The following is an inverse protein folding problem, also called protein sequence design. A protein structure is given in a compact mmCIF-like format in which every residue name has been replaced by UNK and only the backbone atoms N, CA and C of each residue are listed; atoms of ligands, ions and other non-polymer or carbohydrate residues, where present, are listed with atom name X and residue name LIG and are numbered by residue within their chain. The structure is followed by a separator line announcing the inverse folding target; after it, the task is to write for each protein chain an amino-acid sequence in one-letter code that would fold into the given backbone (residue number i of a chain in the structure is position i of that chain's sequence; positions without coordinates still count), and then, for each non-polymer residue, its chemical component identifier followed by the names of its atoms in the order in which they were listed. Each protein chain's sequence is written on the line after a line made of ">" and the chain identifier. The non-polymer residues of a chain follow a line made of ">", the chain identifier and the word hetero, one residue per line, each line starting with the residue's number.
data_IF_642973623864
#
_entry.id   IF_642973623864
#
_cell.length_a   1.000
_cell.length_b   1.000
_cell.length_c   1.000
_cell.angle_alpha   90.00
_cell.angle_beta   90.00
_cell.angle_gamma   90.00
#
_symmetry.space_group_name_H-M   'P 1'
#
loop_
_entity.id
_entity.type
_entity.pdbx_description
1 polymer ?
#
# COMPACT_ATOMS: atom_id res chain seq x y z
N UNK A 1 -15.62 5.64 37.97
CA UNK A 1 -16.71 6.23 38.71
C UNK A 1 -16.86 8.08 38.19
N UNK A 2 -17.71 8.55 37.42
CA UNK A 2 -18.01 9.85 37.02
C UNK A 2 -18.76 10.54 38.23
N UNK A 3 -18.69 11.40 38.56
CA UNK A 3 -19.77 12.04 39.76
C UNK A 3 -21.03 12.37 39.06
N UNK A 4 -22.24 11.71 39.48
CA UNK A 4 -23.37 12.16 38.77
C UNK A 4 -23.90 13.53 39.31
N UNK A 5 -24.52 14.34 38.51
CA UNK A 5 -24.95 15.65 38.37
C UNK A 5 -26.07 15.42 39.53
N UNK A 6 -26.16 16.53 40.24
CA UNK A 6 -27.00 16.70 41.86
C UNK A 6 -28.56 17.12 40.61
N UNK A 7 -29.77 16.74 40.92
CA UNK A 7 -30.98 17.66 40.61
C UNK A 7 -30.63 19.02 40.67
N UNK A 8 -30.30 19.41 41.26
CA UNK A 8 -29.86 20.84 41.56
C UNK A 8 -29.10 21.35 40.12
N UNK A 9 -27.72 21.05 40.18
CA UNK A 9 -26.97 21.33 39.29
C UNK A 9 -27.30 21.05 37.77
N UNK A 10 -28.36 19.80 37.70
CA UNK A 10 -29.36 19.57 36.16
C UNK A 10 -29.68 21.25 36.07
N UNK A 11 -31.04 21.34 36.82
CA UNK A 11 -31.74 22.52 36.90
C UNK A 11 -31.09 23.97 37.05
N UNK A 12 -29.64 23.97 36.97
CA UNK A 12 -29.37 25.14 36.87
C UNK A 12 -28.47 25.70 35.56
N UNK A 13 -27.76 24.02 35.60
CA UNK A 13 -27.57 23.62 34.05
C UNK A 13 -28.95 23.79 32.85
N UNK A 14 -29.68 23.12 32.75
CA UNK A 14 -30.98 23.43 31.91
C UNK A 14 -31.41 24.82 31.65
N UNK A 15 -31.24 25.66 32.33
CA UNK A 15 -31.17 27.23 33.03
C UNK A 15 -30.71 27.90 31.88
N UNK A 16 -29.04 27.65 32.26
CA UNK A 16 -28.27 27.94 31.74
C UNK A 16 -27.92 28.09 30.08
N UNK A 17 -28.35 26.64 29.53
CA UNK A 17 -28.38 25.96 28.34
C UNK A 17 -29.72 26.87 27.64
N UNK A 18 -30.94 27.15 28.17
CA UNK A 18 -31.50 27.66 27.57
C UNK A 18 -31.79 29.36 27.23
N UNK A 19 -30.63 29.67 27.70
CA UNK A 19 -29.86 31.01 27.34
C UNK A 19 -29.59 31.44 26.11
N UNK A 20 -28.90 30.20 25.50
CA UNK A 20 -27.80 30.10 24.47
C UNK A 20 -28.90 29.21 23.27
N UNK A 21 -28.62 29.97 22.25
CA UNK A 21 -28.91 29.27 20.86
C UNK A 21 -27.94 28.64 20.07
N UNK A 22 -28.27 27.02 20.42
CA UNK A 22 -27.41 26.45 19.48
C UNK A 22 -26.86 26.40 17.95
N UNK A 23 -27.75 27.52 16.87
CA UNK A 23 -27.40 27.96 15.58
C UNK A 23 -26.48 29.07 15.73
N UNK A 24 -26.37 29.68 17.01
CA UNK A 24 -25.31 30.57 16.74
C UNK A 24 -23.92 30.01 16.85
N UNK A 25 -23.79 29.35 18.28
CA UNK A 25 -22.78 28.78 17.91
C UNK A 25 -22.08 27.78 16.78
N UNK A 26 -22.99 26.95 16.16
CA UNK A 26 -22.93 26.16 14.71
C UNK A 26 -22.56 27.06 13.77
N UNK A 27 -22.93 28.49 13.98
CA UNK A 27 -22.70 29.18 12.77
C UNK A 27 -21.02 29.95 13.18
N UNK A 28 -20.70 30.26 14.46
CA UNK A 28 -19.25 30.44 14.74
C UNK A 28 -18.36 29.15 14.06
N UNK A 29 -18.70 27.72 14.82
CA UNK A 29 -17.80 27.04 14.34
C UNK A 29 -17.46 26.55 13.08
N UNK A 30 -18.90 27.15 11.99
CA UNK A 30 -18.43 27.00 10.66
C UNK A 30 -17.38 27.95 9.60
N UNK A 31 -18.00 29.05 10.87
CA UNK A 31 -16.71 29.75 9.57
C UNK A 31 -15.00 29.48 10.88
N UNK A 32 -14.67 28.87 11.84
CA UNK A 32 -13.63 29.21 12.47
C UNK A 32 -13.37 27.61 11.97
N UNK A 33 -13.99 26.96 11.30
CA UNK A 33 -13.36 25.84 10.78
C UNK A 33 -12.82 26.12 9.28
N UNK A 34 -13.74 27.01 8.65
CA UNK A 34 -13.11 27.51 7.65
C UNK A 34 -11.97 28.13 7.31
N UNK A 35 -11.84 28.90 8.71
CA UNK A 35 -10.76 29.35 8.92
C UNK A 35 -9.03 29.09 9.17
N UNK A 36 -9.62 27.98 10.35
CA UNK A 36 -8.44 27.10 11.12
C UNK A 36 -7.93 26.22 10.23
N UNK A 37 -8.85 25.50 9.93
CA UNK A 37 -8.87 23.45 9.41
C UNK A 37 -8.19 23.93 7.74
N UNK A 38 -7.08 23.47 7.22
CA UNK A 38 -7.27 23.65 5.56
C UNK A 38 -8.28 22.59 4.67
N UNK A 39 -8.02 21.51 5.35
CA UNK A 39 -9.62 20.70 4.79
C UNK A 39 -10.97 21.38 4.69
N UNK A 40 -11.47 22.06 5.77
CA UNK A 40 -12.69 22.67 5.34
C UNK A 40 -12.53 24.09 4.36
N UNK A 41 -11.00 24.84 4.25
CA UNK A 41 -11.39 25.97 3.62
C UNK A 41 -11.47 25.61 1.74
N UNK A 42 -11.09 24.48 1.58
CA UNK A 42 -11.10 23.90 0.47
C UNK A 42 -12.87 23.37 -0.13
N UNK A 43 -13.79 22.86 0.92
CA UNK A 43 -15.23 22.85 1.03
C UNK A 43 -15.94 23.72 0.09
N UNK A 44 -17.08 23.26 -1.13
CA UNK A 44 -18.06 24.37 -1.21
C UNK A 44 -18.33 24.97 -0.06
N UNK A 45 -19.10 26.01 -0.52
CA UNK A 45 -19.69 27.20 0.72
C UNK A 45 -21.40 26.45 0.47
N UNK A 46 -22.09 25.07 -0.64
CA UNK A 46 -22.97 24.78 -0.37
C UNK A 46 -22.99 23.73 0.78
N UNK A 47 -21.79 22.80 0.76
CA UNK A 47 -21.20 21.67 1.52
C UNK A 47 -21.57 22.83 3.05
N UNK A 48 -20.86 23.55 3.44
CA UNK A 48 -20.54 24.61 4.85
C UNK A 48 -21.75 24.96 5.37
N UNK A 49 -22.20 25.72 4.25
CA UNK A 49 -23.77 26.34 4.52
C UNK A 49 -24.91 25.14 4.82
N UNK A 50 -24.65 24.09 4.09
CA UNK A 50 -25.37 22.91 4.59
C UNK A 50 -25.53 21.48 5.35
N UNK A 51 -24.96 20.99 4.81
CA UNK A 51 -24.38 19.73 5.66
C UNK A 51 -23.31 19.94 6.83
N UNK A 52 -22.45 20.73 6.83
CA UNK A 52 -21.51 21.26 7.99
C UNK A 52 -22.36 21.76 9.26
N UNK A 53 -22.99 22.83 8.54
CA UNK A 53 -23.61 23.82 9.26
C UNK A 53 -24.45 22.63 10.18
N UNK A 54 -25.74 22.34 9.28
CA UNK A 54 -26.46 21.15 10.18
C UNK A 54 -25.82 20.12 11.44
N UNK A 55 -25.01 19.71 10.73
CA UNK A 55 -24.53 18.80 11.91
C UNK A 55 -23.71 18.93 12.98
N UNK A 56 -23.22 20.69 13.06
CA UNK A 56 -22.86 21.38 13.83
C UNK A 56 -23.97 22.10 14.72
N UNK A 57 -24.72 22.71 14.52
CA UNK A 57 -26.44 22.44 15.01
C UNK A 57 -26.68 21.35 15.87
N UNK A 58 -26.64 20.54 15.59
CA UNK A 58 -26.96 18.95 15.89
C UNK A 58 -26.01 18.29 17.07
N UNK A 59 -24.89 18.86 17.03
CA UNK A 59 -23.33 19.11 17.90
C UNK A 59 -23.86 19.32 18.89
N UNK A 60 -24.08 20.45 18.84
CA UNK A 60 -23.98 21.05 20.09
C UNK A 60 -25.52 20.53 21.06
N UNK A 61 -26.80 20.61 19.83
CA UNK A 61 -27.72 20.42 20.71
C UNK A 61 -27.97 18.94 21.42
N UNK A 62 -27.04 18.31 20.91
CA UNK A 62 -26.80 17.02 21.56
C UNK A 62 -26.11 16.89 22.58
N UNK A 63 -25.05 17.80 22.76
CA UNK A 63 -24.13 17.91 23.72
C UNK A 63 -24.82 19.01 24.98
N UNK A 64 -25.62 19.92 24.68
CA UNK A 64 -26.69 20.27 25.76
C UNK A 64 -27.34 19.35 26.19
N UNK A 65 -28.07 18.67 25.75
CA UNK A 65 -29.22 17.47 26.07
C UNK A 65 -27.98 16.58 26.81
N UNK A 66 -26.93 16.51 26.45
CA UNK A 66 -26.51 14.87 27.71
C UNK A 66 -25.59 15.63 28.55
N UNK A 67 -25.56 17.18 28.96
CA UNK A 67 -25.48 18.12 30.24
C UNK A 67 -26.88 18.23 30.67
N UNK A 68 -27.96 18.28 30.61
CA UNK A 68 -28.88 18.74 30.98
C UNK A 68 -29.70 17.39 31.80
N UNK A 69 -29.60 16.14 30.84
CA UNK A 69 -29.35 15.21 31.02
C UNK A 69 -28.98 14.01 32.03
N UNK A 70 -27.57 13.84 32.46
CA UNK A 70 -26.42 13.39 33.11
C UNK A 70 -26.40 12.34 32.23
N UNK A 71 -26.34 12.29 30.97
CA UNK A 71 -25.87 11.18 30.26
C UNK A 71 -24.96 11.24 28.86
N UNK A 72 -24.44 10.33 28.71
CA UNK A 72 -23.86 10.16 27.35
C UNK A 72 -25.10 9.86 26.28
N UNK A 73 -24.21 10.19 24.59
CA UNK A 73 -24.86 9.91 23.58
C UNK A 73 -25.32 8.48 23.06
N UNK A 74 -26.68 8.05 22.57
CA UNK A 74 -27.07 7.22 22.23
C UNK A 74 -26.29 6.88 20.76
N UNK A 75 -26.50 5.27 20.93
CA UNK A 75 -26.34 4.68 19.38
C UNK A 75 -27.09 5.64 18.01
N UNK A 76 -28.23 5.63 18.25
CA UNK A 76 -28.85 6.42 17.35
C UNK A 76 -28.75 7.90 17.33
N UNK A 77 -28.09 8.65 18.20
CA UNK A 77 -28.24 10.07 18.63
C UNK A 77 -26.44 10.20 18.30
N UNK A 78 -25.94 8.90 17.52
CA UNK A 78 -24.45 9.30 16.79
C UNK A 78 -24.86 9.03 15.08
N UNK A 79 -25.89 8.70 15.01
CA UNK A 79 -26.02 8.17 13.40
C UNK A 79 -25.21 9.61 12.47
N UNK A 80 -25.84 10.58 12.69
CA UNK A 80 -25.93 11.99 12.17
C UNK A 80 -24.05 12.33 11.94
N UNK A 81 -23.52 11.68 12.91
CA UNK A 81 -22.16 12.20 13.27
C UNK A 81 -21.72 11.24 12.22
N UNK A 82 -21.97 10.03 12.11
CA UNK A 82 -21.44 8.68 11.26
C UNK A 82 -21.64 8.94 10.00
N UNK A 83 -23.01 9.06 9.61
CA UNK A 83 -23.39 9.84 8.25
C UNK A 83 -22.35 10.78 7.81
N UNK A 84 -22.19 12.15 8.85
CA UNK A 84 -20.76 13.21 8.15
C UNK A 84 -19.92 12.75 7.82
N UNK A 85 -19.33 11.91 8.77
CA UNK A 85 -18.04 11.02 8.57
C UNK A 85 -17.56 10.40 7.68
N UNK A 86 -18.88 9.25 7.29
CA UNK A 86 -18.71 8.59 5.55
C UNK A 86 -18.68 9.69 4.97
N UNK A 87 -19.62 10.85 4.58
CA UNK A 87 -19.32 11.69 3.44
C UNK A 87 -17.88 12.21 3.47
N UNK A 88 -17.45 12.57 4.37
CA UNK A 88 -15.96 13.32 4.66
C UNK A 88 -15.14 12.68 4.10
N UNK A 89 -15.28 11.34 4.68
CA UNK A 89 -14.19 9.99 3.59
C UNK A 89 -13.90 10.14 2.35
N UNK A 90 -15.49 9.87 1.90
CA UNK A 90 -15.60 9.60 0.29
C UNK A 90 -15.24 10.85 -0.45
N UNK A 91 -15.16 11.85 0.37
CA UNK A 91 -15.19 13.65 -0.20
C UNK A 91 -13.19 13.86 0.03
N UNK A 92 -12.72 12.95 0.76
CA UNK A 92 -11.51 13.23 0.90
C UNK A 92 -10.76 13.73 1.89
N UNK A 93 -11.62 14.26 2.78
CA UNK A 93 -10.95 15.31 3.77
C UNK A 93 -10.19 14.22 4.73
N UNK A 94 -9.09 14.89 5.16
CA UNK A 94 -8.18 14.37 6.24
C UNK A 94 -9.09 13.65 7.61
N UNK A 95 -8.65 12.55 8.22
CA UNK A 95 -9.59 12.23 9.38
C UNK A 95 -8.86 13.46 10.62
N UNK A 96 -7.59 13.53 10.30
CA UNK A 96 -7.29 14.53 11.21
C UNK A 96 -7.78 16.10 11.49
N UNK A 97 -8.04 16.35 9.82
CA UNK A 97 -9.04 17.85 9.98
C UNK A 97 -10.11 17.58 10.25
N UNK A 98 -11.05 16.38 10.17
CA UNK A 98 -12.61 15.82 10.78
C UNK A 98 -12.06 16.10 11.93
N UNK A 99 -11.06 15.32 12.50
CA UNK A 99 -11.30 14.83 14.56
C UNK A 99 -11.07 16.54 14.88
N UNK A 100 -9.78 17.36 14.16
CA UNK A 100 -9.57 19.26 14.84
C UNK A 100 -10.57 19.87 14.65
N UNK A 101 -11.74 19.27 13.86
CA UNK A 101 -13.09 20.33 14.20
C UNK A 101 -14.06 19.88 15.06
N UNK A 102 -14.16 18.33 15.70
CA UNK A 102 -14.48 18.18 16.70
C UNK A 102 -14.41 18.64 17.73
N UNK A 103 -12.94 18.78 17.99
CA UNK A 103 -12.34 19.12 19.37
C UNK A 103 -12.33 20.33 19.57
N UNK A 104 -12.36 21.41 18.47
CA UNK A 104 -12.55 22.86 18.22
C UNK A 104 -14.03 22.87 18.38
N UNK A 105 -15.12 22.41 18.09
CA UNK A 105 -16.67 22.67 18.48
C UNK A 105 -16.53 22.05 19.66
N UNK A 106 -16.59 21.43 20.58
CA UNK A 106 -16.06 20.96 21.91
C UNK A 106 -15.82 22.38 22.51
N UNK A 107 -14.61 23.13 22.56
CA UNK A 107 -14.12 23.90 23.00
C UNK A 107 -15.19 25.27 22.63
N UNK A 108 -15.47 25.75 21.74
CA UNK A 108 -15.91 26.53 21.20
C UNK A 108 -17.64 26.50 21.90
N UNK A 109 -18.30 25.39 22.30
CA UNK A 109 -19.31 25.11 22.96
C UNK A 109 -18.86 25.52 24.37
N UNK A 110 -18.22 24.71 24.94
CA UNK A 110 -17.62 25.20 26.19
C UNK A 110 -17.55 26.42 26.76
N UNK A 111 -16.72 27.38 26.08
CA UNK A 111 -16.25 28.49 26.26
C UNK A 111 -17.86 29.24 25.90
N UNK A 112 -18.40 29.15 25.05
CA UNK A 112 -19.77 29.91 25.19
C UNK A 112 -20.74 29.52 26.59
N UNK A 113 -20.31 28.77 27.03
CA UNK A 113 -21.37 28.16 28.45
C UNK A 113 -20.51 28.96 28.98
N UNK A 114 -19.44 29.13 29.45
CA UNK A 114 -18.81 30.17 30.50
C UNK A 114 -18.93 31.44 30.53
N UNK A 115 -18.83 31.64 29.24
CA UNK A 115 -19.40 33.30 28.93
C UNK A 115 -20.52 33.42 29.11
N UNK A 116 -21.32 32.66 29.02
CA UNK A 116 -23.05 32.75 29.78
C UNK A 116 -23.24 32.09 30.78
N UNK A 117 -22.18 31.92 31.60
CA UNK A 117 -22.37 31.43 33.08
C UNK A 117 -22.66 32.66 34.12
N UNK A 118 -23.57 32.95 34.93
CA UNK A 118 -23.47 33.69 36.06
C UNK A 118 -22.40 32.95 37.26
N UNK A 119 -21.57 33.93 38.06
CA UNK A 119 -20.98 33.23 39.37
C UNK A 119 -21.50 32.28 40.45
N UNK A 120 -22.68 32.30 40.07
CA UNK A 120 -23.40 31.22 41.34
C UNK A 120 -23.74 29.90 40.36
N UNK A 121 -23.74 29.91 38.99
CA UNK A 121 -23.69 28.54 38.17
C UNK A 121 -22.17 27.84 37.98
N UNK A 122 -21.41 28.72 38.30
CA UNK A 122 -19.94 28.09 37.86
C UNK A 122 -19.59 26.60 38.56
N UNK A 123 -20.04 26.24 39.21
CA UNK A 123 -20.27 25.19 40.32
C UNK A 123 -20.51 23.78 39.72
N UNK A 124 -22.25 24.17 39.20
CA UNK A 124 -22.82 23.21 38.48
C UNK A 124 -21.82 23.00 36.93
N UNK A 125 -21.50 23.98 36.40
CA UNK A 125 -20.39 24.18 34.79
C UNK A 125 -19.55 23.38 35.40
N UNK A 126 -18.67 23.56 36.36
CA UNK A 126 -17.38 22.66 36.47
C UNK A 126 -17.74 21.33 36.90
N UNK A 127 -18.57 20.94 37.27
CA UNK A 127 -19.25 19.57 37.85
C UNK A 127 -19.72 18.75 36.18
N UNK A 128 -20.46 19.72 35.05
CA UNK A 128 -20.30 19.30 33.85
C UNK A 128 -18.85 18.80 33.03
N UNK A 129 -18.12 19.43 33.68
CA UNK A 129 -17.03 18.99 32.94
C UNK A 129 -16.50 17.91 32.30
N UNK A 130 -16.73 16.84 33.23
CA UNK A 130 -16.62 16.02 33.01
C UNK A 130 -17.09 14.83 32.10
N UNK A 131 -18.62 15.55 32.18
CA UNK A 131 -19.36 15.20 30.42
C UNK A 131 -19.55 15.65 29.48
N UNK A 132 -18.49 16.86 29.48
CA UNK A 132 -17.89 17.20 27.91
C UNK A 132 -16.86 16.59 27.32
N UNK A 133 -15.96 15.91 28.71
CA UNK A 133 -15.02 15.18 28.13
C UNK A 133 -15.19 13.41 27.67
N UNK A 134 -16.24 13.08 28.17
CA UNK A 134 -17.31 11.98 28.07
C UNK A 134 -17.67 11.98 26.34
N UNK A 135 -18.66 13.29 26.53
CA UNK A 135 -19.17 13.31 24.89
C UNK A 135 -17.85 13.74 23.95
N UNK A 136 -16.82 14.42 24.11
CA UNK A 136 -16.15 14.83 22.96
C UNK A 136 -15.11 13.29 22.58
N UNK A 137 -15.08 12.66 23.55
CA UNK A 137 -14.51 11.21 23.33
C UNK A 137 -15.74 10.00 22.72
N UNK A 138 -16.63 10.06 23.16
CA UNK A 138 -17.77 9.26 22.24
C UNK A 138 -17.81 9.76 21.03
N UNK A 139 -18.11 11.08 20.78
CA UNK A 139 -18.73 11.35 19.33
C UNK A 139 -17.39 11.26 18.67
N UNK A 140 -16.30 11.52 19.13
CA UNK A 140 -14.72 11.52 18.27
C UNK A 140 -14.27 10.19 18.21
N UNK A 141 -14.91 9.10 18.86
CA UNK A 141 -14.97 8.19 18.75
C UNK A 141 -15.44 7.21 17.49
N UNK A 142 -16.60 7.38 17.63
CA UNK A 142 -17.93 7.07 16.59
C UNK A 142 -17.62 7.84 15.19
N UNK A 143 -17.11 8.92 15.13
CA UNK A 143 -16.72 9.54 13.99
C UNK A 143 -15.65 8.91 13.64
N UNK A 144 -14.66 8.51 14.20
CA UNK A 144 -13.02 8.24 13.92
C UNK A 144 -13.24 6.72 12.95
N UNK A 145 -13.99 5.91 14.15
CA UNK A 145 -14.20 4.60 13.40
C UNK A 145 -14.86 4.43 11.86
N UNK A 146 -16.01 5.03 12.34
CA UNK A 146 -16.93 5.21 10.52
C UNK A 146 -16.09 5.20 9.70
N UNK A 147 -15.02 6.75 9.83
CA UNK A 147 -14.58 7.38 8.73
C UNK A 147 -13.38 6.23 8.11
N UNK A 148 -12.62 5.77 9.16
CA UNK A 148 -11.93 4.80 8.94
C UNK A 148 -12.43 3.43 8.20
N UNK A 149 -13.52 2.84 8.90
CA UNK A 149 -14.03 1.66 7.95
C UNK A 149 -14.79 2.40 6.81
N UNK A 150 -15.13 3.05 6.63
CA UNK A 150 -15.55 3.70 4.92
C UNK A 150 -14.36 4.32 4.53
N UNK A 151 -13.25 4.63 4.68
CA UNK A 151 -12.08 4.76 3.84
C UNK A 151 -11.59 3.91 3.61
N UNK A 152 -11.34 2.35 4.43
CA UNK A 152 -10.92 0.64 4.14
C UNK A 152 -11.40 0.44 3.05
N UNK A 153 -13.12 0.29 3.18
CA UNK A 153 -14.17 -0.02 2.31
C UNK A 153 -13.80 1.07 0.63
N UNK A 154 -13.30 1.96 0.18
CA UNK A 154 -13.53 3.03 -0.25
C UNK A 154 -12.00 2.54 -1.47
N UNK A 155 -10.92 2.03 -0.19
CA UNK A 155 -9.96 1.81 -1.07
C UNK A 155 -9.94 0.19 -1.31
N UNK A 156 -10.81 -0.78 -0.80
CA UNK A 156 -10.80 -2.17 -1.38
C UNK A 156 -11.62 -2.66 -2.67
N UNK A 157 -13.06 -0.89 -2.72
CA UNK A 157 -13.16 -1.06 -4.09
C UNK A 157 -12.33 -0.78 -5.22
N UNK A 158 -11.30 0.12 -5.20
CA UNK A 158 -10.66 0.75 -5.98
C UNK A 158 -10.23 -0.41 -6.35
N UNK A 159 -9.40 -1.28 -5.25
CA UNK A 159 -8.28 -2.04 -5.57
C UNK A 159 -9.06 -3.44 -6.20
N UNK A 160 -10.39 -3.57 -6.36
CA UNK A 160 -11.16 -4.61 -6.37
C UNK A 160 -11.42 -4.23 -8.35
N UNK A 161 -11.52 -2.82 -8.43
CA UNK A 161 -12.03 -2.29 -10.15
C UNK A 161 -10.58 -2.59 -10.98
N UNK A 162 -9.58 -1.84 -10.22
CA UNK A 162 -8.02 -2.41 -10.86
C UNK A 162 -7.62 -3.25 -11.05
N UNK A 163 -7.81 -4.52 -10.03
CA UNK A 163 -7.76 -5.70 -10.46
C UNK A 163 -8.79 -6.84 -11.57
N UNK A 164 -10.00 -6.23 -11.41
CA UNK A 164 -10.70 -6.29 -12.35
C UNK A 164 -10.55 -6.05 -13.90
N UNK A 165 -10.28 -4.88 -14.34
CA UNK A 165 -9.68 -4.27 -15.03
C UNK A 165 -8.60 -4.92 -15.82
N UNK A 166 -7.30 -5.45 -15.16
CA UNK A 166 -6.06 -5.99 -15.24
C UNK A 166 -6.60 -7.30 -15.81
N UNK A 167 -7.39 -8.15 -15.26
CA UNK A 167 -7.40 -9.45 -15.49
C UNK A 167 -8.49 -9.23 -17.02
N UNK A 168 -9.32 -8.31 -17.23
CA UNK A 168 -9.75 -8.16 -18.09
C UNK A 168 -8.55 -7.70 -19.78
N UNK A 169 -8.05 -6.92 -18.96
CA UNK A 169 -6.58 -6.83 -19.97
C UNK A 169 -5.83 -7.43 -20.79
N UNK A 170 -5.56 -8.34 -19.61
CA UNK A 170 -4.62 -9.77 -19.88
C UNK A 170 -5.17 -10.78 -20.32
N UNK A 171 -6.46 -11.38 -20.40
CA UNK A 171 -7.22 -12.15 -20.94
C UNK A 171 -8.10 -11.89 -21.64
N UNK A 172 -7.53 -11.42 -22.85
CA UNK A 172 -8.41 -10.71 -23.81
C UNK A 172 -9.83 -11.58 -24.73
N UNK A 173 -9.27 -13.15 -24.50
CA UNK A 173 -9.93 -14.47 -24.95
C UNK A 173 -11.45 -13.66 -24.13
N UNK A 174 -11.37 -13.76 -22.69
CA UNK A 174 -12.99 -13.47 -21.94
C UNK A 174 -13.38 -11.78 -22.81
N UNK A 175 -14.67 -12.20 -23.80
CA UNK A 175 -15.07 -11.32 -24.08
C UNK A 175 -15.78 -10.31 -22.84
N UNK A 176 -15.66 -8.65 -22.48
CA UNK A 176 -15.72 -8.35 -21.41
C UNK A 176 -16.37 -7.27 -22.30
N UNK A 177 -17.72 -7.19 -22.13
CA UNK A 177 -18.13 -5.47 -22.63
C UNK A 177 -18.27 -4.76 -22.03
N UNK A 178 -18.01 -4.33 -21.20
CA UNK A 178 -18.12 -3.28 -19.87
C UNK A 178 -16.73 -2.93 -19.79
N UNK A 179 -15.64 -3.63 -20.45
CA UNK A 179 -14.47 -3.07 -20.69
C UNK A 179 -13.95 -1.50 -20.80
N UNK A 180 -14.77 -1.15 -21.40
CA UNK A 180 -14.71 0.52 -21.59
C UNK A 180 -14.96 1.30 -20.29
N UNK A 181 -16.36 0.72 -20.36
CA UNK A 181 -16.79 1.59 -18.66
C UNK A 181 -16.09 1.26 -17.60
N UNK A 182 -15.40 0.33 -17.39
CA UNK A 182 -15.01 -0.34 -16.13
C UNK A 182 -13.33 0.51 -16.58
N UNK A 183 -12.56 0.70 -17.80
CA UNK A 183 -11.60 1.26 -18.06
C UNK A 183 -11.88 2.86 -17.95
N UNK A 184 -12.94 3.47 -17.65
CA UNK A 184 -13.27 4.88 -17.29
C UNK A 184 -13.69 4.98 -16.32
N UNK A 185 -14.25 4.26 -15.63
CA UNK A 185 -14.17 4.67 -14.23
C UNK A 185 -12.95 4.39 -13.21
N UNK A 186 -11.85 3.74 -14.00
CA UNK A 186 -11.10 3.71 -13.42
C UNK A 186 -9.55 4.71 -13.95
N UNK A 187 -10.08 5.30 -14.64
CA UNK A 187 -8.74 6.56 -15.29
C UNK A 187 -8.00 5.86 -16.42
N UNK A 188 -7.76 4.35 -17.04
CA UNK A 188 -7.05 4.14 -17.26
C UNK A 188 -7.26 4.03 -18.98
N UNK A 189 -6.52 4.06 -19.61
CA UNK A 189 -6.55 3.99 -21.00
C UNK A 189 -6.51 2.75 -21.95
N UNK A 190 -7.64 2.38 -22.29
CA UNK A 190 -7.15 1.55 -23.84
C UNK A 190 -6.53 2.09 -24.95
N UNK A 191 -5.33 0.56 -24.96
CA UNK A 191 -4.67 1.10 -25.93
C UNK A 191 -4.63 -0.73 -26.62
N UNK A 192 -3.67 -0.72 -27.51
CA UNK A 192 -3.70 -2.11 -28.33
C UNK A 192 -2.31 -2.42 -27.62
N UNK A 193 -1.77 -1.57 -27.20
CA UNK A 193 -0.07 -2.29 -26.46
C UNK A 193 -0.12 -1.47 -25.12
N UNK A 194 0.17 -2.56 -24.73
CA UNK A 194 0.77 -1.44 -23.21
C UNK A 194 1.99 -2.11 -22.56
N UNK A 195 3.11 -1.22 -21.33
CA UNK A 195 4.37 -1.85 -20.75
C UNK A 195 3.98 -2.41 -19.81
N UNK A 196 3.94 -3.83 -19.16
CA UNK A 196 3.97 -4.62 -18.33
C UNK A 196 5.10 -3.64 -17.25
N UNK A 197 5.05 -3.49 -16.14
CA UNK A 197 6.04 -3.27 -14.93
C UNK A 197 5.51 -4.20 -13.49
N UNK A 198 6.87 -4.38 -12.76
CA UNK A 198 6.70 -4.60 -11.74
C UNK A 198 7.86 -3.88 -10.48
N UNK A 199 7.42 -3.58 -9.42
CA UNK A 199 8.54 -3.11 -8.71
C UNK A 199 8.33 -3.43 -7.11
N UNK A 200 9.52 -3.61 -6.31
CA UNK A 200 9.80 -3.93 -5.13
C UNK A 200 10.12 -3.11 -4.65
N UNK A 201 9.76 -2.78 -3.10
CA UNK A 201 10.65 -1.88 -1.88
C UNK A 201 11.28 -2.79 -0.52
N UNK A 202 12.27 -3.67 -1.23
CA UNK A 202 12.99 -4.25 -0.32
C UNK A 202 12.80 -3.51 1.25
N UNK A 203 12.24 -4.73 2.56
CA UNK A 203 12.88 -4.25 3.78
C UNK A 203 12.00 -3.28 4.00
N UNK A 204 10.87 -2.81 3.27
CA UNK A 204 9.84 -2.00 3.84
C UNK A 204 8.46 -2.26 4.33
N UNK A 205 7.76 -1.82 5.20
CA UNK A 205 6.53 -2.80 5.88
C UNK A 205 5.24 -2.86 4.61
N UNK A 206 4.42 -3.81 4.49
CA UNK A 206 3.29 -3.74 3.52
C UNK A 206 2.86 -2.65 2.96
N UNK A 207 2.45 -1.69 3.94
CA UNK A 207 2.01 -0.56 3.24
C UNK A 207 2.74 0.23 2.99
N UNK A 208 3.81 0.27 2.70
CA UNK A 208 4.67 1.53 1.69
C UNK A 208 4.38 0.54 0.23
N UNK A 209 3.56 -0.69 -0.09
CA UNK A 209 3.81 -1.10 -1.40
C UNK A 209 2.46 -0.47 -1.67
N UNK A 210 1.25 -0.61 -0.98
CA UNK A 210 -0.11 -0.07 -1.10
C UNK A 210 -0.14 1.33 -1.23
N UNK A 211 0.64 2.30 -0.94
CA UNK A 211 0.89 3.66 -0.62
C UNK A 211 1.85 3.89 -2.46
N UNK A 212 2.80 3.02 -2.41
CA UNK A 212 3.48 3.02 -4.11
C UNK A 212 2.11 3.25 -5.04
N UNK A 213 1.35 1.64 -5.02
CA UNK A 213 0.42 1.76 -5.74
C UNK A 213 -0.82 2.55 -5.99
N UNK A 214 -0.52 3.18 -5.05
CA UNK A 214 -1.61 4.08 -4.71
C UNK A 214 -0.95 5.61 -5.94
N UNK A 215 0.01 5.94 -4.70
CA UNK A 215 0.99 6.77 -5.75
C UNK A 215 0.77 6.65 -7.17
N UNK A 216 0.99 5.94 -8.16
CA UNK A 216 1.24 5.23 -9.28
C UNK A 216 0.01 4.97 -9.86
N UNK A 217 -1.19 5.10 -9.18
CA UNK A 217 -2.60 4.96 -9.99
C UNK A 217 -2.90 6.55 -10.28
N UNK A 218 -2.61 7.51 -8.91
CA UNK A 218 -2.79 8.77 -9.09
C UNK A 218 -2.03 9.61 -10.59
N UNK A 219 -1.26 8.64 -11.26
CA UNK A 219 0.27 9.16 -12.33
C UNK A 219 -0.94 8.53 -13.24
N UNK A 220 -2.01 7.64 -13.20
CA UNK A 220 -2.96 7.38 -14.33
C UNK A 220 -2.47 5.74 -14.99
N UNK A 221 -1.62 5.02 -13.85
CA UNK A 221 -1.18 3.54 -14.03
C UNK A 221 -2.14 2.72 -13.70
N UNK A 222 -2.28 1.95 -14.07
CA UNK A 222 -2.87 0.33 -13.34
C UNK A 222 -1.96 -0.12 -12.73
N UNK A 223 -2.10 -0.60 -11.43
CA UNK A 223 -1.10 -0.76 -10.40
C UNK A 223 -1.78 -1.29 -9.01
N UNK A 224 -1.06 -2.86 -9.04
CA UNK A 224 -1.79 -3.45 -8.23
C UNK A 224 -1.01 -4.03 -7.18
N UNK A 225 -1.19 -4.01 -6.00
CA UNK A 225 -0.22 -4.61 -4.76
C UNK A 225 -0.50 -6.25 -4.91
N UNK A 226 0.76 -6.79 -4.79
CA UNK A 226 1.04 -8.25 -4.93
C UNK A 226 2.12 -8.41 -3.89
N UNK A 227 1.30 -9.02 -2.56
CA UNK A 227 2.08 -9.19 -1.73
C UNK A 227 3.86 -8.08 -1.06
N UNK A 228 4.60 -8.20 -1.65
CA UNK A 228 5.87 -7.43 -1.33
C UNK A 228 6.48 -6.53 -2.75
N UNK A 229 5.39 -6.18 -3.58
CA UNK A 229 5.78 -5.86 -4.75
C UNK A 229 4.43 -5.48 -5.17
N UNK A 230 4.77 -4.18 -6.63
CA UNK A 230 3.76 -3.50 -7.31
C UNK A 230 3.51 -4.01 -8.35
N UNK A 231 2.75 -4.94 -9.08
CA UNK A 231 2.58 -5.13 -10.09
C UNK A 231 1.46 -4.47 -11.37
N UNK A 232 2.11 -4.06 -12.74
CA UNK A 232 1.00 -3.23 -13.17
C UNK A 232 1.03 -3.41 -15.05
N UNK A 233 0.35 -1.82 -15.30
CA UNK A 233 0.34 -1.99 -17.05
C UNK A 233 0.15 -0.11 -17.08
N UNK A 234 1.10 0.26 -17.60
CA UNK A 234 1.26 1.69 -18.10
C UNK A 234 0.91 1.96 -19.59
N UNK A 235 1.04 3.13 -19.93
CA UNK A 235 0.69 3.46 -21.62
C UNK A 235 1.79 3.43 -22.61
N UNK A 236 2.30 3.33 -23.30
CA UNK A 236 3.40 3.04 -24.23
C UNK A 236 4.08 4.02 -24.03
N UNK A 237 3.46 5.41 -24.03
CA UNK A 237 4.08 7.04 -23.67
C UNK A 237 4.76 7.43 -22.53
N UNK A 238 4.53 6.85 -21.47
CA UNK A 238 4.84 6.79 -20.09
C UNK A 238 6.11 7.52 -19.61
N UNK A 239 6.29 8.20 -19.15
CA UNK A 239 7.55 8.71 -18.50
C UNK A 239 8.24 7.27 -17.28
N UNK A 240 9.34 6.79 -17.86
CA UNK A 240 9.75 6.11 -16.96
C UNK A 240 10.10 6.63 -15.32
N UNK A 241 10.54 7.74 -15.30
CA UNK A 241 11.37 8.30 -14.04
C UNK A 241 10.01 8.00 -12.89
N UNK A 242 8.91 7.44 -13.51
CA UNK A 242 7.76 7.42 -12.05
C UNK A 242 8.11 6.38 -11.64
N UNK A 243 9.12 5.28 -11.86
CA UNK A 243 9.63 3.75 -11.27
C UNK A 243 10.76 4.26 -10.43
N UNK A 244 11.59 5.11 -11.04
CA UNK A 244 13.01 5.68 -9.75
C UNK A 244 12.79 6.15 -8.38
N UNK A 245 11.55 6.80 -7.85
CA UNK A 245 11.30 6.96 -6.45
C UNK A 245 9.92 6.12 -5.89
N UNK A 246 10.08 5.40 -4.82
CA UNK A 246 11.18 5.04 -4.03
C UNK A 246 12.29 4.50 -4.45
N UNK A 247 13.29 3.90 -3.80
CA UNK A 247 14.58 3.29 -4.08
C UNK A 247 13.85 1.79 -4.48
N UNK A 248 14.54 0.65 -4.64
CA UNK A 248 14.34 -0.41 -5.06
C UNK A 248 14.13 -1.37 -6.45
N UNK A 249 14.22 -2.27 -6.54
CA UNK A 249 14.46 -3.48 -7.88
C UNK A 249 13.24 -2.73 -8.44
N UNK A 250 12.89 -2.62 -10.02
CA UNK A 250 11.61 -2.70 -10.83
C UNK A 250 12.49 -3.10 -12.06
N UNK A 251 11.64 -3.26 -12.74
CA UNK A 251 11.96 -3.76 -14.36
C UNK A 251 10.12 -3.25 -15.24
N UNK A 252 10.67 -2.91 -16.56
CA UNK A 252 9.54 -2.39 -17.88
C UNK A 252 9.52 -3.05 -18.36
N UNK A 253 8.63 -3.63 -18.94
CA UNK A 253 8.78 -4.57 -20.43
C UNK A 253 8.40 -3.29 -21.48
N UNK A 254 9.17 -3.87 -22.72
CA UNK A 254 8.47 -3.23 -23.92
C UNK A 254 7.11 -3.29 -24.14
N UNK A 255 6.58 -2.06 -24.78
CA UNK A 255 5.12 -2.02 -25.63
C UNK A 255 4.66 -3.84 -26.27
N UNK A 256 3.73 -4.02 -25.48
CA UNK A 256 3.39 -5.19 -25.68
C UNK A 256 1.66 -5.60 -25.67
N UNK A 257 1.34 -6.35 -27.08
CA UNK A 257 -0.19 -6.94 -27.02
C UNK A 257 -0.69 -7.03 -25.73
N UNK A 258 -2.04 -7.31 -26.12
CA UNK A 258 -3.09 -8.05 -24.76
C UNK A 258 -2.73 -9.25 -24.92
N UNK A 259 -2.49 -9.97 -25.88
CA UNK A 259 -2.52 -11.27 -25.81
C UNK A 259 -1.28 -12.22 -25.61
N UNK A 260 0.06 -10.72 -25.31
CA UNK A 260 1.11 -11.50 -24.58
C UNK A 260 1.24 -10.94 -23.21
N UNK A 261 0.68 -9.89 -23.15
CA UNK A 261 0.50 -8.87 -21.18
C UNK A 261 0.88 -10.22 -20.30
N UNK A 262 -0.08 -10.78 -20.62
CA UNK A 262 0.17 -12.19 -18.81
C UNK A 262 1.44 -12.91 -18.94
N UNK A 263 1.63 -13.49 -20.22
CA UNK A 263 3.71 -13.91 -19.95
C UNK A 263 4.30 -12.37 -19.86
N UNK A 264 4.61 -11.78 -19.99
CA UNK A 264 4.67 -10.43 -20.38
C UNK A 264 4.94 -9.59 -18.57
N UNK A 265 3.93 -9.97 -17.69
CA UNK A 265 4.34 -9.09 -16.57
C UNK A 265 4.74 -10.12 -15.38
N UNK A 266 4.60 -11.68 -15.90
CA UNK A 266 4.82 -12.67 -15.29
C UNK A 266 6.70 -12.72 -15.55
N UNK A 267 7.34 -12.29 -16.19
CA UNK A 267 8.59 -12.00 -16.72
C UNK A 267 8.95 -10.58 -15.72
N UNK A 268 8.26 -9.44 -15.83
CA UNK A 268 8.36 -8.55 -14.76
C UNK A 268 8.68 -8.53 -13.24
N UNK A 269 7.56 -9.75 -12.91
CA UNK A 269 7.61 -10.39 -11.98
C UNK A 269 8.93 -10.72 -11.25
N UNK A 270 9.11 -12.12 -12.37
CA UNK A 270 10.45 -12.97 -11.77
C UNK A 270 11.90 -11.84 -11.87
N UNK A 271 12.05 -10.97 -13.00
CA UNK A 271 13.19 -9.91 -13.24
C UNK A 271 13.60 -9.29 -11.90
N UNK A 272 12.05 -8.98 -11.10
CA UNK A 272 11.98 -7.86 -9.89
C UNK A 272 12.24 -9.10 -8.58
N UNK A 273 12.07 -10.15 -8.72
CA UNK A 273 12.83 -10.98 -8.19
C UNK A 273 14.04 -11.25 -7.77
N UNK A 274 14.79 -11.96 -9.19
CA UNK A 274 15.89 -11.99 -9.21
C UNK A 274 16.80 -10.78 -9.00
N UNK A 275 16.47 -9.41 -9.71
CA UNK A 275 17.44 -8.26 -8.67
C UNK A 275 17.58 -8.01 -7.20
N UNK A 276 16.48 -8.50 -6.60
CA UNK A 276 16.04 -8.76 -5.13
C UNK A 276 16.90 -9.21 -4.21
N UNK A 277 17.51 -10.65 -5.14
CA UNK A 277 18.20 -11.28 -4.52
C UNK A 277 19.77 -11.03 -4.93
N UNK A 278 20.21 -10.59 -6.12
CA UNK A 278 21.59 -9.85 -6.69
C UNK A 278 21.02 -8.48 -5.93
N UNK A 279 20.81 -7.92 -4.56
CA UNK A 279 20.58 -6.74 -3.57
C UNK A 279 20.57 -5.55 -5.12
N UNK A 280 19.97 -5.61 -6.65
CA UNK A 280 19.89 -4.68 -7.36
C UNK A 280 18.79 -3.39 -6.75
N UNK A 281 19.52 -2.10 -6.78
CA UNK A 281 18.82 -1.18 -6.43
C UNK A 281 18.40 0.04 -8.01
N UNK A 282 17.21 -0.11 -8.49
CA UNK A 282 17.08 0.42 -9.54
C UNK A 282 16.52 -0.69 -10.78
N UNK A 283 16.78 0.18 -12.11
CA UNK A 283 16.20 -0.73 -13.18
C UNK A 283 16.91 -1.85 -13.36
N UNK A 284 16.06 -2.84 -13.43
CA UNK A 284 16.58 -4.65 -13.98
C UNK A 284 16.22 -4.49 -15.29
N UNK A 285 17.53 -4.82 -15.79
CA UNK A 285 17.63 -5.20 -17.77
C UNK A 285 17.20 -6.40 -18.03
N UNK A 286 16.14 -6.83 -18.95
CA UNK A 286 15.76 -8.00 -19.02
C UNK A 286 17.02 -8.88 -19.96
N UNK A 287 17.72 -8.29 -20.49
CA UNK A 287 19.09 -8.96 -21.15
C UNK A 287 20.24 -9.82 -20.09
N UNK A 288 20.12 -9.24 -19.03
CA UNK A 288 20.86 -9.62 -17.74
C UNK A 288 20.13 -11.03 -17.10
N UNK A 289 18.93 -11.23 -17.20
CA UNK A 289 18.61 -12.38 -17.30
C UNK A 289 17.68 -13.55 -18.06
N UNK A 290 18.33 -13.30 -19.50
CA UNK A 290 17.57 -14.00 -20.33
C UNK A 290 17.43 -15.35 -20.11
N UNK A 291 18.34 -15.71 -19.87
CA UNK A 291 18.80 -17.64 -19.40
C UNK A 291 17.21 -17.71 -18.65
N UNK A 292 17.57 -16.98 -17.49
CA UNK A 292 16.66 -17.26 -16.32
C UNK A 292 15.21 -17.04 -16.28
N UNK A 293 14.67 -16.04 -17.70
CA UNK A 293 13.34 -16.28 -18.21
C UNK A 293 12.87 -16.70 -19.20
N UNK A 294 14.08 -17.81 -19.90
CA UNK A 294 13.97 -18.95 -21.32
C UNK A 294 13.07 -19.87 -19.97
N UNK A 295 13.87 -20.21 -19.36
CA UNK A 295 13.83 -22.02 -17.88
C UNK A 295 12.57 -21.32 -17.69
N UNK A 296 12.20 -20.18 -17.18
CA UNK A 296 10.56 -19.98 -16.34
C UNK A 296 9.63 -20.31 -17.15
N UNK A 297 10.13 -20.10 -18.53
CA UNK A 297 8.63 -20.54 -19.48
C UNK A 297 8.73 -22.15 -20.13
N UNK A 298 9.89 -23.01 -19.29
CA UNK A 298 9.56 -24.06 -19.95
C UNK A 298 10.31 -25.00 -18.70
N UNK A 299 9.33 -25.00 -17.70
CA UNK A 299 10.13 -25.44 -16.10
C UNK A 299 10.06 -27.15 -15.93
N UNK A 300 9.70 -28.19 -16.73
CA UNK A 300 9.66 -28.85 -17.22
C UNK A 300 10.97 -29.71 -17.66
N UNK A 301 11.68 -28.68 -18.38
CA UNK A 301 13.07 -29.02 -19.42
C UNK A 301 13.54 -27.91 -18.56
N UNK A 302 13.66 -27.23 -18.27
CA UNK A 302 14.59 -26.27 -16.88
C UNK A 302 15.23 -27.64 -15.64
N UNK A 303 13.69 -28.23 -15.26
CA UNK A 303 14.16 -29.12 -14.18
C UNK A 303 15.22 -30.18 -14.90
N UNK A 304 14.70 -30.76 -15.81
CA UNK A 304 15.30 -31.67 -16.16
C UNK A 304 17.00 -31.78 -16.49
N UNK A 305 17.25 -30.53 -17.29
CA UNK A 305 18.26 -30.01 -17.17
C UNK A 305 19.21 -29.64 -15.82
N UNK A 306 18.74 -29.33 -14.81
CA UNK A 306 19.17 -29.01 -13.64
C UNK A 306 19.25 -30.47 -13.03
N UNK A 307 18.77 -31.43 -13.10
CA UNK A 307 18.76 -32.72 -12.04
C UNK A 307 20.26 -33.49 -12.98
N UNK A 308 19.77 -33.41 -14.47
CA UNK A 308 21.13 -34.00 -14.72
C UNK A 308 22.65 -33.47 -14.75
N UNK A 309 22.45 -32.13 -14.60
CA UNK A 309 23.57 -31.34 -14.69
C UNK A 309 24.44 -31.14 -13.16
N UNK A 310 23.80 -30.93 -12.45
CA UNK A 310 23.86 -30.58 -10.77
C UNK A 310 23.77 -31.66 -9.85
N UNK A 311 22.63 -32.51 -10.53
CA UNK A 311 22.43 -33.97 -9.52
C UNK A 311 23.83 -34.44 -9.26
N UNK A 312 24.44 -34.61 -9.81
CA UNK A 312 25.94 -35.58 -9.91
C UNK A 312 26.87 -34.48 -8.44
N UNK A 313 26.64 -33.42 -9.22
CA UNK A 313 27.64 -32.36 -7.63
C UNK A 313 26.69 -32.53 -6.81
N UNK A 314 25.32 -32.18 -6.39
CA UNK A 314 24.78 -32.36 -5.23
C UNK A 314 25.06 -33.88 -4.44
N UNK A 315 25.00 -34.57 -5.32
CA UNK A 315 25.23 -36.33 -4.64
C UNK A 315 26.71 -36.48 -4.44
N UNK A 316 27.69 -35.48 -4.70
CA UNK A 316 28.88 -35.49 -4.19
C UNK A 316 29.50 -35.06 -3.17
N UNK A 317 28.78 -33.60 -3.18
CA UNK A 317 28.56 -32.61 -2.05
C UNK A 317 28.25 -32.98 -0.77
N UNK A 318 27.08 -34.10 -0.74
CA UNK A 318 26.35 -34.49 0.68
C UNK A 318 27.36 -35.89 0.91
N UNK A 319 28.35 -35.93 0.05
CA UNK A 319 28.95 -36.82 1.16
C UNK A 319 30.50 -36.58 0.64
N UNK A 320 31.05 -35.57 0.75
CA UNK A 320 32.01 -34.57 0.57
C UNK A 320 31.78 -32.92 1.19
N UNK A 321 32.64 -32.56 1.89
CA UNK A 321 32.88 -31.15 1.61
C UNK A 321 33.29 -30.28 0.51
N UNK A 322 32.43 -30.00 -0.71
CA UNK A 322 33.62 -29.97 -2.08
C UNK A 322 33.95 -28.51 -2.42
N UNK A 323 32.81 -27.75 -2.26
CA UNK A 323 32.67 -26.14 -2.58
C UNK A 323 32.56 -26.63 -4.37
N UNK A 324 32.39 -27.84 -5.20
CA UNK A 324 32.28 -27.48 -6.35
C UNK A 324 31.41 -26.96 -7.38
N UNK A 325 30.25 -26.74 -6.61
CA UNK A 325 28.87 -25.24 -7.31
C UNK A 325 29.71 -24.25 -7.09
N UNK A 326 29.74 -24.15 -5.82
CA UNK A 326 30.60 -22.73 -5.70
C UNK A 326 31.78 -22.35 -6.75
N UNK A 327 32.46 -23.48 -6.63
CA UNK A 327 33.56 -23.22 -7.78
C UNK A 327 32.99 -22.75 -9.49
N UNK A 328 32.49 -23.27 -9.69
CA UNK A 328 31.51 -23.31 -11.01
C UNK A 328 30.92 -22.17 -10.94
N UNK A 329 29.83 -21.68 -10.37
CA UNK A 329 29.07 -20.40 -10.11
C UNK A 329 30.33 -19.18 -10.01
N UNK A 330 31.36 -19.23 -9.69
CA UNK A 330 32.50 -18.40 -9.08
C UNK A 330 33.46 -18.55 -10.17
N UNK A 331 33.72 -19.25 -11.64
CA UNK A 331 34.42 -19.71 -12.67
C UNK A 331 33.80 -18.96 -13.50
N UNK A 332 32.06 -19.24 -13.37
CA UNK A 332 31.43 -18.78 -14.41
C UNK A 332 30.84 -17.34 -14.16
N UNK A 333 30.78 -16.73 -13.30
CA UNK A 333 30.73 -15.54 -12.43
C UNK A 333 32.19 -14.26 -13.11
N UNK A 334 32.96 -14.91 -12.85
CA UNK A 334 34.78 -14.43 -12.91
C UNK A 334 35.11 -14.34 -14.41
N UNK A 335 34.29 -14.91 -15.49
CA UNK A 335 34.16 -15.16 -17.21
C UNK A 335 35.04 -16.20 -17.24
N UNK A 336 35.29 -17.09 -16.71
CA UNK A 336 36.45 -18.44 -17.21
C UNK A 336 37.35 -17.81 -17.07
N UNK A 337 37.87 -16.97 -15.91
CA UNK A 337 39.25 -16.62 -15.41
C UNK A 337 39.68 -17.37 -14.68
N UNK A 338 40.27 -18.49 -14.65
CA UNK A 338 41.47 -19.04 -13.57
C UNK A 338 41.73 -18.95 -12.28
N UNK A 339 42.62 -17.36 -12.29
CA UNK A 339 43.38 -16.63 -11.94
C UNK A 339 42.47 -15.75 -10.98
N UNK A 340 41.75 -15.13 -11.66
CA UNK A 340 40.65 -13.93 -10.95
C UNK A 340 39.66 -15.30 -9.82
N UNK A 341 39.23 -16.32 -10.69
CA UNK A 341 38.39 -17.44 -9.96
C UNK A 341 39.16 -17.82 -8.37
N UNK A 342 40.39 -17.83 -8.90
CA UNK A 342 41.46 -18.98 -7.41
C UNK A 342 41.52 -17.58 -6.55
N UNK A 343 41.33 -16.18 -6.67
CA UNK A 343 41.85 -15.32 -5.74
C UNK A 343 40.21 -14.81 -5.13
N UNK A 344 39.20 -14.67 -6.01
CA UNK A 344 38.03 -14.65 -4.88
C UNK A 344 37.73 -16.39 -4.37
N UNK A 345 37.63 -16.97 -4.84
CA UNK A 345 37.66 -18.22 -3.80
C UNK A 345 38.10 -18.68 -2.62
N UNK A 346 39.82 -17.54 -2.56
CA UNK A 346 40.93 -17.71 -1.69
C UNK A 346 41.17 -19.07 -1.67
N UNK A 347 40.92 -20.24 -2.80
CA UNK A 347 41.89 -21.55 -2.47
C UNK A 347 43.26 -21.17 -4.01
N UNK A 348 44.46 -22.29 -3.99
CA UNK A 348 45.36 -22.39 -4.71
C UNK A 348 44.79 -22.65 -6.02
N UNK A 349 45.52 -21.97 -7.18
CA UNK A 349 45.34 -22.47 -8.55
C UNK A 349 44.94 -23.72 -8.76
N UNK A 350 46.18 -24.56 -7.99
CA UNK A 350 45.77 -26.22 -8.54
C UNK A 350 44.70 -26.68 -7.67
N UNK A 351 44.37 -26.05 -6.79
CA UNK A 351 43.04 -26.55 -6.06
C UNK A 351 41.92 -25.89 -7.18
N UNK A 352 41.85 -25.20 -7.59
CA UNK A 352 40.72 -24.69 -8.80
C UNK A 352 40.61 -25.66 -9.67
N UNK A 353 41.90 -26.00 -10.12
CA UNK A 353 41.80 -26.91 -11.64
C UNK A 353 41.69 -28.17 -11.15
N UNK A 354 41.74 -28.63 -9.80
CA UNK A 354 41.36 -30.13 -9.40
C UNK A 354 39.85 -30.27 -9.18
N UNK A 355 39.23 -28.89 -8.73
CA UNK A 355 38.11 -28.51 -8.65
C UNK A 355 36.85 -28.58 -9.99
N UNK A 356 37.60 -28.01 -11.21
CA UNK A 356 37.35 -28.08 -12.66
C UNK A 356 37.28 -29.04 -12.82
N UNK A 357 38.37 -29.98 -13.19
CA UNK A 357 38.41 -31.40 -13.37
C UNK A 357 37.49 -32.39 -12.62
N UNK A 358 37.27 -31.95 -11.78
CA UNK A 358 36.20 -32.98 -10.83
C UNK A 358 34.73 -32.73 -10.90
N UNK A 359 34.57 -31.54 -11.47
CA UNK A 359 33.31 -31.00 -11.95
C UNK A 359 32.86 -31.84 -13.70
N UNK A 360 34.09 -31.57 -14.58
CA UNK A 360 33.80 -32.03 -15.80
C UNK A 360 33.75 -34.02 -15.60
N UNK A 361 34.35 -34.69 -15.11
CA UNK A 361 33.99 -35.83 -14.54
C UNK A 361 33.02 -36.84 -14.06
N UNK A 362 32.09 -35.80 -13.23
CA UNK A 362 30.90 -35.84 -12.43
C UNK A 362 29.36 -35.28 -13.36
N UNK A 363 29.82 -34.49 -14.57
CA UNK A 363 28.94 -33.79 -14.89
C UNK A 363 28.85 -34.48 -16.12
N UNK A 364 29.98 -34.87 -16.98
CA UNK A 364 30.88 -35.59 -18.14
C UNK A 364 30.81 -33.80 -19.22
N UNK A 365 30.36 -33.01 -18.78
CA UNK A 365 30.95 -31.43 -19.03
C UNK A 365 32.06 -31.10 -18.92
N UNK A 366 32.67 -29.90 -19.84
CA UNK A 366 33.61 -29.71 -19.86
C UNK A 366 33.53 -28.00 -19.83
N UNK A 367 33.51 -27.73 -18.21
CA UNK A 367 33.67 -26.16 -18.21
C UNK A 367 34.41 -24.89 -18.99
N UNK A 368 35.49 -25.78 -19.96
CA UNK A 368 36.22 -24.94 -21.13
C UNK A 368 35.74 -25.34 -21.99
N UNK A 369 34.66 -25.91 -22.59
CA UNK A 369 34.20 -26.02 -23.86
C UNK A 369 32.97 -25.25 -23.93
N UNK A 370 32.99 -24.49 -25.02
CA UNK A 370 31.71 -23.16 -25.41
C UNK A 370 30.30 -23.98 -25.37
N UNK A 371 30.49 -25.15 -26.22
CA UNK A 371 28.68 -25.84 -25.94
C UNK A 371 28.30 -26.62 -24.59
N UNK A 372 29.46 -27.17 -23.40
CA UNK A 372 29.44 -27.58 -22.63
C UNK A 372 28.97 -26.47 -21.11
N UNK A 373 29.69 -25.50 -21.31
CA UNK A 373 29.47 -24.28 -20.60
C UNK A 373 27.92 -23.71 -20.76
N UNK A 374 27.16 -23.78 -21.99
CA UNK A 374 25.60 -23.49 -21.96
C UNK A 374 24.77 -24.10 -21.50
N UNK A 375 25.05 -25.50 -21.19
CA UNK A 375 24.19 -26.72 -20.41
C UNK A 375 24.40 -26.01 -18.91
N UNK A 376 25.82 -26.15 -18.43
CA UNK A 376 26.48 -25.17 -16.80
C UNK A 376 25.66 -24.27 -16.07
N UNK A 377 25.82 -23.31 -17.20
CA UNK A 377 25.09 -22.00 -17.41
C UNK A 377 23.56 -22.30 -16.94
N UNK A 378 23.09 -22.26 -18.26
CA UNK A 378 21.49 -23.01 -17.79
C UNK A 378 21.16 -24.15 -16.26
N UNK A 379 22.12 -24.65 -15.93
CA UNK A 379 21.50 -25.61 -14.63
C UNK A 379 21.86 -24.65 -13.67
N UNK A 380 22.72 -23.62 -13.44
CA UNK A 380 23.41 -22.96 -12.42
C UNK A 380 22.08 -21.55 -12.64
N UNK A 381 21.46 -21.21 -13.77
CA UNK A 381 20.23 -20.16 -13.96
C UNK A 381 19.37 -20.28 -13.02
N UNK A 382 18.69 -22.09 -13.30
CA UNK A 382 17.60 -23.18 -12.87
C UNK A 382 17.15 -23.14 -11.26
N UNK A 383 18.85 -22.93 -10.97
CA UNK A 383 18.81 -22.98 -9.34
C UNK A 383 18.92 -22.27 -9.13
N UNK A 384 19.51 -20.70 -9.51
CA UNK A 384 18.84 -19.70 -8.85
C UNK A 384 17.03 -19.24 -8.58
N UNK A 385 16.61 -20.14 -9.67
CA UNK A 385 15.03 -19.87 -9.69
C UNK A 385 14.23 -20.60 -8.63
N UNK A 386 15.14 -21.65 -8.65
CA UNK A 386 14.12 -22.62 -7.27
C UNK A 386 14.83 -22.46 -5.85
N UNK A 387 15.43 -21.18 -5.37
CA UNK A 387 16.05 -20.83 -4.21
C UNK A 387 15.17 -20.04 -3.64
N UNK A 388 13.61 -20.29 -3.78
CA UNK A 388 12.62 -19.51 -3.66
C UNK A 388 12.12 -19.84 -2.90
#
# INVERSE_FOLDING_TARGET
>A
MGATLSPTEQEVLAALVGRIDPADIARRMVEEFRSQITGYARLPDTVLAGQILAVSQRNVELFFRSITEDRGPTEDELEPFRESARSRAEEGLPLEDLLHAYRMGGRLGWETLVEAARPDEYPALLAAAGLLMRYIDSVSSAVAQTYLDEHQHLVSEEERRQRTLMEALIHPERENPALRDLAARVGFPLAERYRPFSKSLPGAPTHAHSQLASALRARGLLALTEGDRVTGLVAEDADEAVFTRPRGPYAVGTPTPRTELAAALADMRLLVDLGRREQVDGEIAADAFVPELLLARSPDLATRIADRVLGPLEAYAERRTSGLLETLDAFLACGLDRRRTAEQLHVHPNTLDYRLRRIAELTSLDPGEPRDLVMLELALARRKLGRG
#
